data_IF_284320351688
#
_entry.id   IF_284320351688
#
_cell.length_a   1.000
_cell.length_b   1.000
_cell.length_c   1.000
_cell.angle_alpha   90.00
_cell.angle_beta   90.00
_cell.angle_gamma   90.00
#
_symmetry.space_group_name_H-M   'P 1'
#
loop_
_entity.id
_entity.type
_entity.pdbx_description
1 polymer ?
#
# COMPACT_ATOMS: atom_id res chain seq x y z
N UNK A 1 -19.34 -2.14 8.87
CA UNK A 1 -18.36 -1.34 8.45
C UNK A 1 -17.17 -2.42 7.86
N UNK A 2 -16.11 -1.92 6.75
CA UNK A 2 -15.31 -2.21 6.32
C UNK A 2 -14.33 -0.92 6.44
N UNK A 3 -13.44 -1.30 7.70
CA UNK A 3 -12.50 -0.27 8.29
C UNK A 3 -11.60 -0.41 7.61
N UNK A 4 -10.59 0.60 6.63
CA UNK A 4 -9.29 0.65 5.79
C UNK A 4 -9.26 2.02 6.32
N UNK A 5 -7.09 1.54 5.84
CA UNK A 5 -6.56 2.56 6.22
C UNK A 5 -5.26 3.15 5.08
N UNK A 6 -4.85 4.11 4.85
CA UNK A 6 -3.71 3.93 4.02
C UNK A 6 -2.41 4.96 4.81
N UNK A 7 -1.24 4.47 5.01
CA UNK A 7 -0.13 4.63 5.69
C UNK A 7 0.76 5.01 4.53
N UNK A 8 1.30 6.44 4.27
CA UNK A 8 2.77 6.52 3.97
C UNK A 8 3.65 7.32 5.35
N UNK A 9 4.47 6.05 5.70
CA UNK A 9 5.35 6.29 7.47
C UNK A 9 6.97 6.61 7.38
N UNK A 10 6.94 6.32 6.15
CA UNK A 10 8.70 6.12 5.94
C UNK A 10 9.27 5.35 6.80
N UNK A 11 8.50 4.13 7.21
CA UNK A 11 9.20 2.95 8.24
C UNK A 11 8.48 3.42 9.59
N UNK A 12 7.99 4.15 10.05
CA UNK A 12 7.98 4.53 11.14
C UNK A 12 9.33 4.80 12.10
N UNK A 13 9.75 5.36 11.20
CA UNK A 13 11.51 5.59 11.88
C UNK A 13 11.67 6.73 12.84
N UNK A 14 11.97 6.54 13.88
CA UNK A 14 12.32 7.84 15.14
C UNK A 14 13.92 8.38 14.24
N UNK A 15 13.86 9.75 13.77
CA UNK A 15 14.61 10.31 13.28
C UNK A 15 16.07 10.74 14.19
N UNK A 16 15.82 10.07 15.03
CA UNK A 16 16.61 10.57 16.30
C UNK A 16 17.35 9.45 16.86
N UNK A 17 16.90 7.94 16.58
CA UNK A 17 17.52 6.89 17.11
C UNK A 17 17.95 6.03 16.09
N UNK A 18 16.91 6.27 14.53
CA UNK A 18 16.65 5.03 13.11
C UNK A 18 16.20 3.76 13.81
N UNK A 19 15.43 4.01 14.61
CA UNK A 19 14.63 2.49 15.16
C UNK A 19 13.29 2.47 14.66
N UNK A 20 12.56 1.58 14.49
CA UNK A 20 10.95 1.47 14.73
C UNK A 20 10.36 1.13 15.41
N UNK A 21 9.67 2.11 16.04
CA UNK A 21 8.51 1.85 17.11
C UNK A 21 7.07 0.62 16.84
N UNK A 22 7.40 -0.47 16.41
CA UNK A 22 6.18 -1.09 15.79
C UNK A 22 4.76 -1.25 16.80
N UNK A 23 5.33 -0.96 18.04
CA UNK A 23 4.65 -0.98 18.83
C UNK A 23 3.34 0.56 19.24
N UNK A 24 4.35 1.39 19.10
CA UNK A 24 3.39 2.45 18.67
C UNK A 24 2.64 2.53 17.78
N UNK A 25 3.00 2.39 16.69
CA UNK A 25 2.13 2.22 15.14
C UNK A 25 1.02 1.39 15.67
N UNK A 26 1.17 0.12 16.15
CA UNK A 26 -0.08 -0.80 16.60
C UNK A 26 -0.57 -0.02 17.67
N UNK A 27 0.01 0.70 18.85
CA UNK A 27 -1.48 1.22 19.52
C UNK A 27 -2.23 2.07 19.36
N UNK A 28 -1.50 3.13 18.22
CA UNK A 28 -1.88 4.16 17.10
C UNK A 28 -3.49 3.91 16.34
N UNK A 29 -2.97 2.03 15.33
CA UNK A 29 -4.00 1.32 15.12
C UNK A 29 -5.02 0.43 15.38
N UNK A 30 -5.00 0.07 16.72
CA UNK A 30 -5.62 -0.66 17.37
C UNK A 30 -7.08 -0.37 17.89
N UNK A 31 -7.41 1.30 17.93
CA UNK A 31 -8.94 1.76 17.76
C UNK A 31 -9.74 1.75 16.42
N UNK A 32 -9.00 1.55 15.71
CA UNK A 32 -9.89 1.80 14.60
C UNK A 32 -10.17 0.58 13.78
N UNK A 33 -10.30 -0.89 14.83
CA UNK A 33 -10.28 -2.17 14.22
C UNK A 33 -10.28 -2.44 12.74
N UNK A 34 -9.09 -1.52 12.32
CA UNK A 34 -8.60 -2.35 10.67
C UNK A 34 -9.43 -3.54 10.04
N UNK A 35 -10.25 -3.54 9.00
CA UNK A 35 -10.16 -4.64 7.86
C UNK A 35 -8.86 -5.28 7.48
N UNK A 36 -8.36 -3.72 6.47
CA UNK A 36 -7.41 -4.01 5.33
C UNK A 36 -6.33 -2.02 5.28
N UNK A 37 -5.32 -2.26 5.74
CA UNK A 37 -3.88 -1.59 5.71
C UNK A 37 -3.16 -1.60 4.16
N UNK A 38 -3.13 -0.25 3.60
CA UNK A 38 -2.45 -0.17 2.70
C UNK A 38 -0.86 1.06 2.91
N UNK A 39 0.11 -0.27 2.62
CA UNK A 39 1.22 0.70 3.32
C UNK A 39 2.36 1.34 1.97
N UNK A 40 2.41 2.15 2.02
CA UNK A 40 3.51 2.86 1.19
C UNK A 40 4.76 3.09 1.49
N UNK A 41 6.30 3.06 0.71
CA UNK A 41 7.72 2.93 1.26
C UNK A 41 8.06 2.13 1.91
N UNK A 42 7.43 0.69 1.11
CA UNK A 42 7.88 -0.70 1.91
C UNK A 42 9.06 -0.66 1.21
N UNK A 43 10.40 -0.92 2.05
CA UNK A 43 11.78 -0.92 1.89
C UNK A 43 12.24 -2.22 2.42
N UNK A 44 11.89 -3.11 3.27
CA UNK A 44 11.70 -4.47 3.64
C UNK A 44 10.86 -5.26 4.06
N UNK A 45 10.80 -6.77 3.56
CA UNK A 45 9.28 -7.32 4.00
C UNK A 45 9.09 -7.50 6.04
N UNK A 46 10.54 -7.49 6.75
CA UNK A 46 10.24 -7.57 7.80
C UNK A 46 9.31 -7.42 8.95
N UNK A 47 9.05 -5.95 8.05
CA UNK A 47 8.21 -4.85 9.05
C UNK A 47 7.03 -5.09 8.91
N UNK A 48 6.71 -4.96 7.67
CA UNK A 48 4.73 -5.20 8.11
C UNK A 48 4.33 -6.72 8.13
N UNK A 49 5.06 -7.87 7.93
CA UNK A 49 5.30 -8.97 8.78
C UNK A 49 5.19 -8.85 10.23
N UNK A 50 6.06 -8.25 10.95
CA UNK A 50 5.92 -7.90 12.54
C UNK A 50 4.61 -7.36 12.63
N UNK A 51 4.40 -6.08 11.82
CA UNK A 51 3.03 -5.43 12.30
C UNK A 51 1.54 -6.26 11.82
N UNK A 52 1.83 -7.18 11.28
CA UNK A 52 0.97 -8.44 10.68
C UNK A 52 0.48 -9.55 11.94
N UNK A 53 1.58 -10.00 12.04
CA UNK A 53 2.23 -11.38 13.40
C UNK A 53 1.17 -10.65 14.48
N UNK A 54 1.51 -9.17 14.93
CA UNK A 54 0.97 -8.25 15.71
C UNK A 54 -0.40 -7.83 16.35
N UNK A 55 -0.60 -7.83 14.79
CA UNK A 55 -1.83 -7.17 15.02
C UNK A 55 -3.13 -7.98 14.41
N UNK A 56 -4.46 -7.65 14.48
CA UNK A 56 -5.63 -8.49 13.31
C UNK A 56 -5.58 -9.08 12.40
N UNK A 57 -4.66 -8.64 11.53
CA UNK A 57 -4.49 -8.92 10.15
C UNK A 57 -3.72 -10.79 10.33
N UNK A 58 -4.26 -11.33 9.37
CA UNK A 58 -3.77 -12.62 8.65
C UNK A 58 -3.06 -12.74 7.47
N UNK A 59 -3.31 -12.03 6.77
CA UNK A 59 -2.61 -11.88 4.99
C UNK A 59 -1.71 -10.54 4.97
N UNK A 60 -0.51 -10.44 4.52
CA UNK A 60 -0.50 -9.63 4.00
C UNK A 60 0.14 -9.61 2.36
N UNK A 61 0.53 -8.82 1.47
CA UNK A 61 1.16 -9.13 0.06
C UNK A 61 2.20 -8.13 -0.12
N UNK A 62 2.72 -8.06 -0.82
CA UNK A 62 4.03 -6.87 -1.26
C UNK A 62 3.99 -6.59 -2.90
N UNK A 63 4.36 -5.46 -3.35
CA UNK A 63 4.82 -5.43 -4.82
C UNK A 63 6.05 -6.26 -4.86
N UNK A 64 6.43 -6.67 -6.09
CA UNK A 64 7.02 -7.43 -6.70
C UNK A 64 8.71 -7.05 -6.88
N UNK A 65 9.19 -5.76 -6.40
CA UNK A 65 10.86 -5.27 -7.15
C UNK A 65 11.34 -4.83 -5.49
N UNK A 66 11.70 -6.05 -4.99
CA UNK A 66 12.58 -5.55 -3.43
C UNK A 66 13.94 -4.74 -3.07
N UNK A 67 14.62 -4.99 -4.56
CA UNK A 67 15.97 -3.60 -4.77
C UNK A 67 15.58 -2.68 -5.13
N UNK A 68 14.74 -1.91 -5.55
CA UNK A 68 15.05 -0.22 -6.25
C UNK A 68 13.83 0.45 -6.56
N UNK A 69 12.57 -0.15 -6.27
CA UNK A 69 11.15 0.57 -5.84
C UNK A 69 10.55 1.26 -4.44
N UNK A 70 10.18 2.23 -4.64
CA UNK A 70 8.84 2.55 -3.40
C UNK A 70 8.00 1.58 -3.72
N UNK A 71 7.98 0.28 -2.47
CA UNK A 71 6.93 -0.17 -2.71
C UNK A 71 5.65 -0.47 -2.32
N UNK A 72 4.56 -0.92 -2.45
CA UNK A 72 3.57 -0.77 -1.70
C UNK A 72 3.24 -2.29 -1.14
N UNK A 73 2.05 -2.43 -0.16
CA UNK A 73 1.95 -3.84 0.69
C UNK A 73 0.36 -3.44 0.64
N UNK A 74 -0.31 -4.30 1.09
CA UNK A 74 -1.35 -4.11 1.81
C UNK A 74 -1.35 -5.35 2.92
N UNK A 75 -1.95 -5.28 4.44
CA UNK A 75 -2.40 -6.47 4.94
C UNK A 75 -4.30 -6.31 5.09
N UNK A 76 -4.11 -7.75 5.43
CA UNK A 76 -5.85 -7.85 5.23
C UNK A 76 -5.96 -8.81 6.36
N UNK A 77 -7.21 -8.94 6.86
CA UNK A 77 -7.85 -10.30 7.70
C UNK A 77 -8.56 -11.14 7.14
N UNK A 78 -8.37 -10.68 5.69
CA UNK A 78 -8.99 -11.75 4.76
C UNK A 78 -8.19 -12.48 3.76
N UNK A 79 -8.74 -13.38 3.15
CA UNK A 79 -7.35 -14.12 2.09
C UNK A 79 -7.27 -13.26 0.91
N UNK A 80 -6.34 -13.30 0.43
CA UNK A 80 -5.85 -12.86 -1.17
C UNK A 80 -6.30 -13.90 -2.17
N UNK A 81 -7.43 -13.40 -3.21
CA UNK A 81 -7.79 -14.39 -4.39
C UNK A 81 -6.76 -14.03 -5.75
N UNK A 82 -6.36 -12.76 -5.54
CA UNK A 82 -5.02 -12.29 -6.92
C UNK A 82 -4.60 -11.33 -6.19
N UNK A 83 -3.82 -11.44 -7.17
CA UNK A 83 -3.04 -9.80 -7.00
C UNK A 83 -1.80 -9.68 -8.28
N UNK A 84 -1.89 -8.19 -8.55
CA UNK A 84 -1.11 -8.00 -9.46
C UNK A 84 -0.71 -6.80 -8.95
N UNK A 85 0.93 -6.37 -9.44
CA UNK A 85 2.30 -5.34 -9.29
C UNK A 85 2.19 -5.14 -10.66
N UNK A 86 2.30 -3.37 -10.85
CA UNK A 86 2.51 -2.99 -11.66
C UNK A 86 3.53 -1.60 -11.92
N UNK A 87 4.51 -2.07 -12.34
CA UNK A 87 5.73 -0.40 -12.20
C UNK A 87 5.12 0.56 -13.32
N UNK A 88 5.71 1.66 -13.25
CA UNK A 88 5.70 2.46 -13.81
C UNK A 88 6.94 2.66 -14.84
N UNK A 89 7.13 2.41 -15.87
CA UNK A 89 8.05 2.47 -16.93
C UNK A 89 8.91 2.87 -17.39
N UNK A 90 9.16 4.39 -16.21
CA UNK A 90 10.06 5.38 -16.28
C UNK A 90 10.53 5.34 -14.56
N UNK A 91 12.23 5.40 -14.38
CA UNK A 91 12.77 6.04 -13.32
C UNK A 91 12.19 7.39 -13.26
N UNK A 92 11.62 8.01 -12.04
CA UNK A 92 11.86 8.76 -11.34
C UNK A 92 12.95 9.50 -10.70
N UNK A 93 13.65 10.83 -10.24
CA UNK A 93 14.42 11.22 -9.18
C UNK A 93 13.81 10.33 -7.40
N UNK A 94 12.77 9.73 -7.25
CA UNK A 94 12.50 9.25 -5.98
C UNK A 94 11.79 8.23 -6.51
N UNK A 95 13.08 7.17 -7.26
CA UNK A 95 12.90 5.43 -8.13
C UNK A 95 11.72 4.97 -9.07
N UNK A 96 11.56 3.69 -9.00
CA UNK A 96 10.73 3.24 -9.91
C UNK A 96 9.35 3.13 -8.85
N UNK A 97 8.05 3.91 -9.51
CA UNK A 97 6.42 3.59 -8.63
C UNK A 97 5.81 2.53 -9.20
N UNK A 98 5.03 1.68 -8.54
CA UNK A 98 3.84 0.97 -8.50
C UNK A 98 2.72 1.13 -8.30
N UNK A 99 1.95 0.05 -8.79
CA UNK A 99 0.68 0.37 -8.23
C UNK A 99 0.28 -1.42 -7.84
N UNK A 100 -0.25 -1.74 -6.44
CA UNK A 100 -0.62 -3.06 -6.20
C UNK A 100 -2.05 -3.21 -6.01
N UNK A 101 -3.04 -3.91 -6.91
CA UNK A 101 -4.05 -4.26 -7.40
C UNK A 101 -4.40 -5.74 -7.05
N UNK A 102 -5.51 -5.71 -5.65
CA UNK A 102 -5.80 -7.12 -5.46
C UNK A 102 -7.33 -7.43 -4.96
N UNK A 103 -7.54 -8.40 -5.17
CA UNK A 103 -8.81 -9.22 -4.61
C UNK A 103 -8.68 -9.47 -4.10
N UNK A 104 -9.86 -9.50 -2.70
CA UNK A 104 -10.15 -10.43 -1.07
C UNK A 104 -10.98 -11.27 -1.51
N UNK A 105 -10.75 -12.15 -1.06
CA UNK A 105 -11.53 -13.57 -1.12
C UNK A 105 -12.47 -14.02 0.28
N UNK A 106 -13.91 -13.70 0.27
CA UNK A 106 -15.14 -13.20 1.29
C UNK A 106 -16.09 -12.87 0.56
N UNK A 107 -17.25 -13.17 1.03
CA UNK A 107 -18.83 -12.69 1.07
C UNK A 107 -19.33 -11.71 1.38
N UNK A 108 -18.24 -10.84 1.93
CA UNK A 108 -18.51 -9.65 2.56
C UNK A 108 -18.88 -8.41 1.49
N UNK A 109 -19.90 -7.50 1.67
CA UNK A 109 -20.25 -7.23 0.42
C UNK A 109 -19.61 -5.36 -0.17
N UNK A 110 -18.59 -5.92 1.02
CA UNK A 110 -17.15 -4.57 0.49
C UNK A 110 -16.26 -5.04 0.05
N UNK A 111 -16.10 -6.01 -0.35
CA UNK A 111 -14.98 -7.03 -0.81
C UNK A 111 -15.42 -7.69 -1.44
N UNK A 112 -16.44 -8.63 -1.81
CA UNK A 112 -17.08 -9.04 -2.76
C UNK A 112 -16.83 -8.45 -4.24
N UNK A 113 -16.25 -9.05 -5.32
CA UNK A 113 -16.19 -8.33 -6.37
C UNK A 113 -15.67 -6.59 -6.44
N UNK A 114 -14.81 -6.15 -5.37
CA UNK A 114 -14.24 -5.18 -5.33
C UNK A 114 -12.44 -5.48 -5.42
N UNK A 115 -12.04 -4.07 -6.18
CA UNK A 115 -10.43 -3.82 -6.56
C UNK A 115 -9.95 -3.55 -5.88
N UNK A 116 -9.38 -3.62 -4.51
CA UNK A 116 -8.32 -3.02 -3.55
C UNK A 116 -7.33 -2.68 -4.04
N UNK A 117 -6.54 -1.17 -4.52
CA UNK A 117 -5.57 -0.71 -4.89
C UNK A 117 -4.78 0.15 -4.43
N UNK A 118 -3.54 -0.02 -3.83
CA UNK A 118 -2.69 0.66 -3.44
C UNK A 118 -1.72 1.37 -4.35
N UNK A 119 -1.31 2.75 -4.02
CA UNK A 119 0.14 3.11 -4.89
C UNK A 119 0.57 4.36 -4.21
N UNK A 120 2.08 4.79 -4.91
CA UNK A 120 2.45 5.80 -3.93
C UNK A 120 3.46 6.43 -5.40
N UNK A 121 2.83 7.93 -6.03
CA UNK A 121 2.93 8.77 -6.76
C UNK A 121 4.27 9.40 -6.51
N UNK A 122 4.99 9.85 -7.69
CA UNK A 122 6.17 10.58 -7.64
C UNK A 122 5.59 11.87 -6.67
N UNK A 123 6.69 12.48 -5.32
CA UNK A 123 6.45 13.62 -4.80
C UNK A 123 7.09 15.07 -5.12
N UNK A 124 8.06 14.60 -5.84
CA UNK A 124 8.40 16.11 -6.46
C UNK A 124 8.04 16.57 -7.86
N UNK A 125 7.65 15.74 -8.70
CA UNK A 125 7.22 16.11 -10.23
C UNK A 125 6.05 15.48 -10.65
N UNK A 126 5.15 16.82 -10.76
CA UNK A 126 3.46 16.64 -11.33
C UNK A 126 3.45 16.01 -12.53
N UNK A 127 4.76 16.38 -13.62
CA UNK A 127 4.71 15.67 -14.77
C UNK A 127 4.87 14.38 -14.45
N UNK A 128 5.52 14.19 -13.86
CA UNK A 128 5.53 12.45 -13.65
C UNK A 128 4.58 11.94 -12.48
N UNK A 129 4.01 12.48 -12.19
CA UNK A 129 2.84 12.11 -11.01
C UNK A 129 1.46 11.56 -12.10
N UNK A 130 1.28 12.59 -13.48
CA UNK A 130 0.56 12.98 -13.86
C UNK A 130 0.60 11.53 -15.12
N UNK A 131 1.63 10.99 -15.38
CA UNK A 131 2.26 10.22 -16.40
C UNK A 131 2.00 8.79 -15.59
N UNK A 132 2.36 8.76 -14.29
CA UNK A 132 1.88 7.44 -13.85
C UNK A 132 0.75 7.08 -13.05
N UNK A 133 -0.07 8.21 -13.01
CA UNK A 133 -1.59 8.05 -13.32
C UNK A 133 -1.96 7.30 -14.16
N UNK A 134 -2.18 7.85 -15.61
CA UNK A 134 -2.21 7.29 -17.07
C UNK A 134 -1.84 5.88 -17.10
N UNK A 135 -0.47 5.54 -16.80
CA UNK A 135 -0.12 4.17 -16.76
C UNK A 135 -0.70 3.22 -16.27
N UNK A 136 -1.11 3.82 -14.44
CA UNK A 136 -1.79 2.54 -13.70
C UNK A 136 -3.09 2.38 -14.14
N UNK A 137 -3.77 3.19 -14.64
CA UNK A 137 -4.76 3.34 -15.29
C UNK A 137 -5.04 2.96 -16.76
N UNK A 138 -5.27 1.55 -17.12
CA UNK A 138 -5.40 1.02 -18.18
C UNK A 138 -7.23 1.29 -18.66
N UNK A 139 -7.58 1.33 -19.88
CA UNK A 139 -8.98 1.64 -19.69
C UNK A 139 -9.98 0.95 -20.19
N UNK A 140 -9.69 -0.51 -19.29
CA UNK A 140 -10.15 -1.66 -18.80
C UNK A 140 -10.32 -1.96 -17.27
N UNK A 141 -9.16 -1.20 -16.69
CA UNK A 141 -9.09 -1.68 -15.30
C UNK A 141 -10.21 -0.84 -14.19
N UNK A 142 -11.54 -0.98 -13.83
CA UNK A 142 -12.05 -0.31 -12.83
C UNK A 142 -11.63 -0.49 -11.74
N UNK A 143 -11.08 0.53 -11.21
CA UNK A 143 -10.47 0.65 -9.48
C UNK A 143 -11.67 1.23 -8.71
N UNK A 144 -12.23 -0.30 -7.99
CA UNK A 144 -13.29 0.49 -6.92
C UNK A 144 -12.69 0.99 -5.78
N UNK A 145 -11.69 1.10 -5.38
CA UNK A 145 -10.88 1.16 -4.26
C UNK A 145 -9.13 1.75 -4.64
N UNK A 146 -9.50 3.14 -4.67
CA UNK A 146 -7.74 3.60 -4.38
C UNK A 146 -7.53 3.96 -3.08
N UNK A 147 -6.47 3.60 -2.98
CA UNK A 147 -6.01 3.68 -1.56
C UNK A 147 -3.91 4.35 -2.23
N UNK A 148 -3.44 4.85 -0.74
CA UNK A 148 -2.17 5.54 -1.03
C UNK A 148 -1.77 7.21 -1.24
N UNK A 149 -0.57 7.14 -1.53
CA UNK A 149 -0.45 8.46 -1.23
C UNK A 149 -0.07 8.68 -2.76
N UNK A 150 -1.28 9.74 -2.96
CA UNK A 150 -1.11 9.89 -4.77
C UNK A 150 0.14 11.66 -4.65
N UNK A 151 0.30 11.97 -3.50
CA UNK A 151 1.61 13.36 -3.27
C UNK A 151 0.76 14.59 -4.18
N UNK A 152 -0.01 14.79 -4.76
CA UNK A 152 -1.29 15.99 -5.08
C UNK A 152 -1.66 16.72 -4.10
N UNK A 153 -0.83 17.45 -3.57
CA UNK A 153 -0.81 19.13 -2.53
C UNK A 153 -0.09 20.11 -3.95
N UNK A 154 -1.24 20.69 -4.24
CA UNK A 154 -1.22 21.89 -4.96
C UNK A 154 -0.84 22.80 -3.96
#
# INVERSE_FOLDING_TARGET
MFPLATLNVYLFLNPSSGECDIDDLRSILKPFDLCLLADQGVFNNERLDKLTISSSFLYSIYGADRQHSFDNAIASRYPFESCKNQSASFFSDGGTRSILKCHLHDDHPRIENHLFTVTHLDHLNDSNRLKQSKAFTREKDFIDILLGDINALT
#
